data_IF_305174783223
#
_entry.id   IF_305174783223
#
_cell.length_a   1.000
_cell.length_b   1.000
_cell.length_c   1.000
_cell.angle_alpha   90.00
_cell.angle_beta   90.00
_cell.angle_gamma   90.00
#
_symmetry.space_group_name_H-M   'P 1'
#
loop_
_entity.id
_entity.type
_entity.pdbx_description
1 polymer ?
#
# COMPACT_ATOMS: atom_id res chain seq x y z
N UNK A 1 13.90 -5.56 23.09
CA UNK A 1 12.21 -6.12 23.25
C UNK A 1 11.71 -5.35 22.31
N UNK A 2 11.23 -5.61 20.98
CA UNK A 2 10.34 -4.76 20.37
C UNK A 2 9.42 -4.69 20.38
N UNK A 3 7.85 -4.31 20.02
CA UNK A 3 6.84 -4.70 19.73
C UNK A 3 6.80 -5.35 18.18
N UNK A 4 6.75 -6.59 17.95
CA UNK A 4 6.58 -6.97 16.87
C UNK A 4 5.52 -8.02 16.62
N UNK A 5 5.06 -8.14 15.42
CA UNK A 5 3.76 -8.93 15.06
C UNK A 5 4.87 -10.10 14.39
N UNK A 6 4.80 -11.41 14.77
CA UNK A 6 5.18 -12.47 13.77
C UNK A 6 4.00 -13.35 13.22
N UNK A 7 3.87 -13.59 12.10
CA UNK A 7 3.57 -14.52 11.24
C UNK A 7 4.07 -15.31 10.28
N UNK A 8 3.21 -16.61 10.27
CA UNK A 8 3.82 -17.53 9.46
C UNK A 8 2.11 -18.60 8.88
N UNK A 9 2.85 -19.03 7.53
CA UNK A 9 1.47 -19.40 7.07
C UNK A 9 1.43 -19.80 5.41
N UNK A 10 0.47 -20.23 4.85
CA UNK A 10 0.44 -20.72 3.34
C UNK A 10 -1.01 -20.50 2.97
N UNK A 11 -0.89 -20.04 1.85
CA UNK A 11 -2.13 -19.28 1.10
C UNK A 11 -2.65 -21.00 0.89
N UNK A 12 -4.21 -20.51 0.72
CA UNK A 12 -5.02 -22.44 0.45
C UNK A 12 -5.28 -22.78 -0.61
N UNK A 13 -4.91 -21.50 -1.34
CA UNK A 13 -4.99 -21.45 -3.29
C UNK A 13 -4.61 -20.57 -4.08
N UNK A 14 -3.21 -21.10 -4.54
CA UNK A 14 -2.68 -19.97 -5.25
C UNK A 14 -3.50 -19.15 -6.22
N UNK A 15 -4.23 -20.13 -6.88
CA UNK A 15 -5.09 -19.04 -7.71
C UNK A 15 -6.01 -18.07 -7.39
N UNK A 16 -6.07 -17.98 -6.19
CA UNK A 16 -6.35 -17.15 -5.37
C UNK A 16 -5.53 -15.55 -4.96
N UNK A 17 -4.08 -15.49 -5.27
CA UNK A 17 -3.21 -14.57 -5.10
C UNK A 17 -3.52 -13.57 -5.55
N UNK A 18 -3.96 -13.26 -6.89
CA UNK A 18 -4.01 -11.99 -7.38
C UNK A 18 -5.95 -11.37 -6.49
N UNK A 19 -6.61 -12.22 -5.94
CA UNK A 19 -7.68 -11.44 -5.16
C UNK A 19 -7.76 -11.27 -3.98
N UNK A 20 -6.29 -11.71 -3.17
CA UNK A 20 -5.99 -11.67 -1.94
C UNK A 20 -4.89 -10.26 -2.42
N UNK A 21 -4.33 -9.91 -3.06
CA UNK A 21 -3.76 -8.82 -3.41
C UNK A 21 -4.97 -7.25 -3.56
N UNK A 22 -5.60 -7.38 -4.55
CA UNK A 22 -6.81 -6.34 -4.58
C UNK A 22 -7.24 -6.17 -3.18
N UNK A 23 -7.61 -7.28 -2.46
CA UNK A 23 -8.47 -7.35 -1.30
C UNK A 23 -7.31 -6.22 -0.71
N UNK A 24 -6.27 -6.67 -0.33
CA UNK A 24 -5.11 -5.82 0.58
C UNK A 24 -5.17 -4.60 0.43
N UNK A 25 -5.11 -4.30 -1.24
CA UNK A 25 -4.74 -2.96 -1.73
C UNK A 25 -5.85 -2.62 -1.30
N UNK A 26 -7.35 -2.78 -1.26
CA UNK A 26 -8.57 -2.09 -1.74
C UNK A 26 -8.30 -1.27 -0.22
N UNK A 27 -8.02 -2.22 1.38
CA UNK A 27 -8.06 -2.30 2.59
C UNK A 27 -7.42 -1.18 2.93
N UNK A 28 -5.93 -1.68 2.75
CA UNK A 28 -4.45 -0.88 3.38
C UNK A 28 -5.24 1.04 2.39
N UNK A 29 -5.56 0.85 1.41
CA UNK A 29 -6.09 2.87 1.29
C UNK A 29 -6.76 3.06 1.69
N UNK A 30 -8.58 2.32 1.95
CA UNK A 30 -9.20 2.46 2.81
C UNK A 30 -8.87 3.02 4.06
N UNK A 31 -7.79 2.51 4.67
CA UNK A 31 -7.41 2.78 5.85
C UNK A 31 -6.35 3.76 6.03
N UNK A 32 -6.23 4.61 5.15
CA UNK A 32 -5.27 5.45 4.32
C UNK A 32 -3.78 5.10 4.58
N UNK A 33 -3.65 3.86 4.23
CA UNK A 33 -1.99 3.28 4.67
C UNK A 33 -1.76 3.48 2.80
N UNK A 34 -0.28 2.68 2.80
CA UNK A 34 -0.01 2.48 1.19
C UNK A 34 0.34 0.90 1.01
N UNK A 35 0.18 0.89 -0.38
CA UNK A 35 0.28 -0.94 -0.57
C UNK A 35 1.14 -0.75 -2.08
N UNK A 36 1.56 -1.40 -2.14
CA UNK A 36 2.06 -1.79 -3.47
C UNK A 36 2.47 -3.31 -4.02
N UNK A 37 1.86 -3.72 -5.05
CA UNK A 37 2.23 -5.00 -6.09
C UNK A 37 3.29 -5.09 -6.22
N UNK A 38 3.94 -6.06 -5.72
CA UNK A 38 5.32 -6.40 -6.45
C UNK A 38 5.32 -7.94 -6.32
N UNK A 39 6.66 -7.95 -7.32
CA UNK A 39 6.59 -9.24 -8.69
C UNK A 39 8.22 -9.21 -8.51
N UNK A 40 8.65 -10.70 -8.11
CA UNK A 40 10.40 -10.89 -8.76
C UNK A 40 10.55 -10.95 -9.78
N UNK A 41 11.89 -10.98 -10.20
CA UNK A 41 12.28 -11.20 -11.53
C UNK A 41 13.39 -12.74 -11.22
N UNK A 42 12.50 -13.94 -11.47
CA UNK A 42 13.65 -15.10 -11.66
C UNK A 42 14.19 -15.29 -12.64
N UNK A 43 15.59 -15.03 -12.68
CA UNK A 43 16.80 -14.85 -13.54
C UNK A 43 16.28 -16.31 -14.24
N UNK A 44 16.65 -17.20 -13.75
CA UNK A 44 16.92 -19.12 -14.12
C UNK A 44 15.50 -19.55 -14.21
N UNK A 45 14.53 -19.41 -13.35
CA UNK A 45 12.95 -20.39 -13.79
C UNK A 45 11.86 -19.28 -13.17
N UNK A 46 11.51 -18.81 -14.83
CA UNK A 46 10.15 -18.07 -15.00
C UNK A 46 9.34 -18.42 -14.43
N UNK A 47 9.22 -19.61 -14.10
CA UNK A 47 7.88 -20.13 -13.07
C UNK A 47 7.99 -19.85 -11.31
N UNK A 48 9.37 -19.79 -11.11
CA UNK A 48 9.70 -19.34 -9.51
C UNK A 48 9.28 -17.89 -9.04
N UNK A 49 8.41 -17.47 -9.75
CA UNK A 49 8.32 -15.82 -9.05
C UNK A 49 7.48 -15.64 -7.68
N UNK A 50 8.08 -15.03 -7.02
CA UNK A 50 7.77 -14.61 -5.55
C UNK A 50 6.64 -13.09 -6.10
N UNK A 51 5.23 -13.02 -5.56
CA UNK A 51 4.51 -12.01 -5.80
C UNK A 51 3.50 -12.18 -4.90
N UNK A 52 3.10 -10.44 -4.60
CA UNK A 52 1.99 -10.27 -3.49
C UNK A 52 1.91 -8.99 -2.88
N UNK A 53 1.54 -8.73 -2.23
CA UNK A 53 1.65 -7.06 -1.77
C UNK A 53 2.34 -6.64 -1.03
N UNK A 54 3.33 -5.43 -0.76
CA UNK A 54 4.10 -4.48 0.40
C UNK A 54 3.06 -3.68 0.87
N UNK A 55 2.89 -3.43 2.11
CA UNK A 55 1.53 -2.77 2.72
C UNK A 55 2.46 -2.05 4.08
N UNK A 56 2.16 -0.29 3.57
CA UNK A 56 2.73 0.56 5.21
C UNK A 56 1.27 1.61 5.63
N UNK A 57 0.91 0.51 6.83
CA UNK A 57 0.21 1.01 7.13
C UNK A 57 0.01 2.31 8.20
N UNK A 58 1.03 2.74 8.56
CA UNK A 58 0.80 4.18 9.45
C UNK A 58 2.40 4.52 9.21
N UNK A 59 2.86 5.67 9.16
CA UNK A 59 4.56 6.14 9.54
C UNK A 59 4.90 5.48 10.45
N UNK A 60 6.42 5.20 10.97
CA UNK A 60 7.18 4.80 11.68
C UNK A 60 6.71 3.04 11.88
N UNK A 61 6.16 2.46 11.07
CA UNK A 61 6.06 1.34 11.37
C UNK A 61 6.47 0.51 10.10
N UNK A 62 7.42 -0.48 10.09
CA UNK A 62 8.42 -1.44 9.09
C UNK A 62 6.88 -1.72 8.19
N UNK A 63 7.45 -2.19 6.94
CA UNK A 63 7.02 -2.51 5.87
C UNK A 63 6.44 -4.02 6.24
N UNK A 64 5.05 -4.41 6.50
CA UNK A 64 4.71 -5.49 6.15
C UNK A 64 4.44 -6.05 5.01
N UNK A 65 4.93 -7.60 4.59
CA UNK A 65 5.48 -8.15 3.22
C UNK A 65 4.53 -9.30 3.51
N UNK A 66 3.55 -9.47 2.54
CA UNK A 66 2.73 -10.24 1.85
C UNK A 66 2.68 -11.13 0.87
N UNK A 67 3.93 -11.02 0.61
CA UNK A 67 4.70 -11.91 -0.41
C UNK A 67 4.21 -13.55 -1.10
N UNK A 68 3.64 -14.27 -1.71
CA UNK A 68 3.66 -15.25 -1.48
C UNK A 68 5.12 -16.05 -2.65
N UNK A 69 5.29 -17.17 -2.31
CA UNK A 69 6.61 -17.42 -2.61
C UNK A 69 5.15 -18.88 -4.11
N UNK A 70 6.25 -19.37 -5.28
CA UNK A 70 5.85 -20.78 -5.64
C UNK A 70 5.01 -21.92 -5.36
N UNK A 71 5.28 -22.04 -3.82
CA UNK A 71 4.34 -22.84 -2.96
C UNK A 71 3.18 -22.29 -2.28
N UNK A 72 3.31 -21.21 -2.24
CA UNK A 72 2.30 -20.96 -1.74
C UNK A 72 2.51 -19.62 0.08
N UNK A 73 3.67 -20.46 0.34
CA UNK A 73 4.53 -19.52 1.56
C UNK A 73 4.60 -18.20 1.57
N UNK A 74 4.03 -17.17 2.77
CA UNK A 74 4.40 -16.61 3.11
C UNK A 74 5.70 -16.01 3.30
N UNK A 75 6.14 -14.93 2.43
CA UNK A 75 7.97 -15.05 2.47
C UNK A 75 8.17 -13.18 2.54
N UNK A 76 9.14 -13.71 3.24
CA UNK A 76 9.93 -12.37 3.61
C UNK A 76 10.89 -11.49 2.52
N UNK A 77 10.70 -10.14 3.15
CA UNK A 77 11.58 -9.63 1.47
C UNK A 77 13.15 -10.06 1.50
N UNK A 78 13.51 -9.94 2.83
CA UNK A 78 14.87 -10.58 2.62
C UNK A 78 15.03 -11.70 2.22
N UNK A 79 13.91 -13.05 2.04
CA UNK A 79 14.16 -14.45 1.45
C UNK A 79 13.50 -14.70 0.13
N UNK A 80 13.42 -13.32 -0.68
CA UNK A 80 12.99 -13.75 -2.13
C UNK A 80 14.04 -14.35 -2.67
N UNK A 81 15.04 -14.01 -2.86
CA UNK A 81 16.20 -14.47 -3.86
C UNK A 81 16.19 -16.45 -3.23
N UNK A 82 15.83 -16.57 -2.05
CA UNK A 82 16.13 -18.17 -1.77
C UNK A 82 14.56 -18.67 -2.34
N UNK A 83 13.84 -18.25 -2.15
CA UNK A 83 12.53 -18.36 -2.58
C UNK A 83 12.48 -18.64 -4.24
N UNK A 84 13.04 -17.70 -4.82
CA UNK A 84 13.43 -17.86 -6.54
C UNK A 84 14.21 -19.03 -6.49
N UNK A 85 15.44 -19.44 -6.37
CA UNK A 85 16.20 -20.64 -5.85
C UNK A 85 15.75 -21.82 -5.82
N UNK A 86 14.75 -22.09 -5.00
CA UNK A 86 14.45 -23.62 -4.35
C UNK A 86 13.32 -23.47 -3.58
N UNK A 87 12.43 -24.04 -3.62
CA UNK A 87 11.11 -24.60 -2.46
C UNK A 87 11.85 -24.85 -0.99
N UNK A 88 10.93 -23.66 -0.54
CA UNK A 88 11.18 -24.22 0.99
C UNK A 88 10.22 -25.53 1.49
N UNK A 89 11.17 -25.98 2.49
CA UNK A 89 10.51 -27.47 3.35
C UNK A 89 9.14 -26.91 4.09
N UNK A 90 9.11 -25.75 4.29
CA UNK A 90 8.71 -25.17 5.54
C UNK A 90 8.07 -23.74 5.61
N UNK A 91 7.54 -23.05 5.26
CA UNK A 91 7.14 -21.79 5.49
C UNK A 91 7.93 -20.94 6.71
N UNK A 92 8.51 -19.44 5.97
CA UNK A 92 9.60 -18.81 6.82
C UNK A 92 8.90 -17.93 7.82
N UNK A 93 9.31 -17.70 8.84
CA UNK A 93 9.09 -16.77 9.73
C UNK A 93 8.91 -15.47 9.22
N UNK A 94 7.84 -14.53 8.89
CA UNK A 94 7.67 -13.27 9.12
C UNK A 94 7.34 -12.34 9.93
N UNK A 95 7.89 -11.41 9.82
CA UNK A 95 7.47 -10.46 10.62
C UNK A 95 7.73 -8.96 10.63
N UNK A 96 6.63 -7.73 11.39
CA UNK A 96 6.62 -6.50 11.12
C UNK A 96 6.81 -5.63 12.72
N UNK A 97 7.86 -5.21 12.58
CA UNK A 97 8.13 -4.04 13.42
C UNK A 97 7.13 -3.05 13.71
N UNK A 98 6.82 -2.55 14.91
CA UNK A 98 5.56 -1.71 15.02
C UNK A 98 5.78 -0.51 16.38
N UNK A 99 6.95 -0.79 17.01
CA UNK A 99 7.38 0.00 18.36
C UNK A 99 7.17 1.70 17.51
N UNK A 100 7.39 2.00 16.76
CA UNK A 100 7.75 3.19 16.41
C UNK A 100 6.38 3.72 15.66
N UNK A 101 5.52 3.50 15.55
CA UNK A 101 4.56 3.68 14.78
C UNK A 101 3.54 3.97 15.84
N UNK A 102 2.20 4.38 14.81
CA UNK A 102 1.06 4.28 16.06
C UNK A 102 0.32 3.18 16.44
N UNK A 103 -0.69 3.63 17.79
CA UNK A 103 -1.72 1.96 17.83
C UNK A 103 -2.32 1.67 17.02
N UNK A 104 -2.57 3.06 16.19
CA UNK A 104 -3.89 2.56 15.83
C UNK A 104 -3.55 1.81 13.80
N UNK A 105 -2.25 1.60 13.51
CA UNK A 105 -1.61 1.04 12.68
C UNK A 105 -1.44 -0.40 13.13
N UNK A 106 -0.82 -0.44 13.90
CA UNK A 106 -0.42 -1.95 15.14
C UNK A 106 -1.85 -2.67 14.47
N UNK A 107 -2.65 -2.34 15.15
CA UNK A 107 -4.06 -2.53 15.30
C UNK A 107 -4.61 -2.87 13.94
N UNK A 108 -4.57 -1.95 13.31
CA UNK A 108 -5.05 -2.21 11.52
C UNK A 108 -4.06 -3.20 10.86
N UNK A 109 -2.59 -3.55 11.64
CA UNK A 109 -1.87 -4.92 10.54
C UNK A 109 -2.35 -6.08 11.70
N UNK A 110 -2.91 -6.24 12.70
CA UNK A 110 -3.34 -7.28 13.28
C UNK A 110 -4.83 -8.21 12.69
N UNK A 111 -5.89 -6.82 12.62
CA UNK A 111 -6.76 -7.15 11.62
C UNK A 111 -6.79 -7.49 10.16
N UNK A 112 -6.02 -6.76 9.84
CA UNK A 112 -5.62 -7.18 8.57
C UNK A 112 -4.98 -8.58 8.17
N UNK A 113 -4.28 -9.63 9.12
CA UNK A 113 -3.51 -10.99 9.28
C UNK A 113 -4.71 -11.28 9.34
N UNK A 114 -6.06 -11.40 10.66
CA UNK A 114 -7.11 -12.18 10.83
C UNK A 114 -7.34 -11.90 10.02
N UNK A 115 -7.97 -10.92 9.06
CA UNK A 115 -9.19 -11.09 8.18
C UNK A 115 -8.34 -12.25 6.82
N UNK A 116 -6.57 -12.22 6.51
CA UNK A 116 -6.42 -13.06 5.47
C UNK A 116 -6.21 -14.22 6.25
N UNK A 117 -6.16 -14.63 7.11
CA UNK A 117 -6.18 -15.90 7.46
C UNK A 117 -7.47 -16.72 8.00
N UNK A 118 -8.82 -16.01 7.60
CA UNK A 118 -10.04 -15.83 8.27
C UNK A 118 -10.45 -16.87 6.24
N UNK A 119 -9.68 -15.92 5.16
CA UNK A 119 -9.96 -16.01 3.80
C UNK A 119 -9.02 -16.73 2.82
N UNK A 120 -7.91 -16.63 3.50
CA UNK A 120 -7.05 -17.13 1.70
C UNK A 120 -5.93 -17.87 2.64
N UNK A 121 -5.64 -17.96 3.86
CA UNK A 121 -4.29 -18.67 4.76
C UNK A 121 -4.91 -19.60 6.18
N UNK A 122 -5.66 -20.66 5.57
CA UNK A 122 -6.66 -21.21 7.31
C UNK A 122 -5.45 -21.64 8.03
N UNK A 123 -4.13 -21.74 7.95
CA UNK A 123 -2.84 -22.20 8.29
C UNK A 123 -2.39 -21.21 8.72
N UNK A 124 -2.65 -19.66 9.17
CA UNK A 124 -1.88 -18.63 9.21
C UNK A 124 -1.25 -18.69 10.96
N UNK A 125 -0.41 -18.28 11.42
CA UNK A 125 0.31 -18.64 12.80
C UNK A 125 0.39 -16.90 12.70
N UNK A 126 0.00 -16.35 13.60
CA UNK A 126 0.14 -14.88 13.99
C UNK A 126 0.53 -14.97 15.75
N UNK A 127 1.81 -14.51 16.36
CA UNK A 127 2.18 -14.07 17.18
C UNK A 127 2.65 -12.52 17.69
N UNK A 128 1.71 -11.79 18.67
CA UNK A 128 1.63 -10.72 18.73
C UNK A 128 2.36 -10.32 19.75
N UNK A 129 3.66 -9.57 20.15
CA UNK A 129 4.23 -9.11 21.47
C UNK A 129 3.43 -8.23 22.07
N UNK A 130 2.79 -7.18 21.05
CA UNK A 130 1.76 -6.84 21.89
C UNK A 130 0.88 -6.93 22.58
N UNK A 131 0.53 -8.70 22.69
CA UNK A 131 -0.36 -8.86 23.27
C UNK A 131 -1.98 -8.49 22.20
N UNK A 132 -1.82 -7.54 21.65
CA UNK A 132 -3.26 -7.40 20.66
C UNK A 132 -3.88 -8.31 20.03
N UNK A 133 -3.18 -9.19 19.41
CA UNK A 133 -3.45 -10.36 18.73
C UNK A 133 -4.74 -10.78 19.43
N UNK A 134 -4.16 -11.66 20.65
CA UNK A 134 -4.90 -12.58 21.51
C UNK A 134 -5.49 -11.81 22.98
N UNK A 135 -5.44 -10.68 23.00
CA UNK A 135 -6.82 -10.10 23.90
C UNK A 135 -7.79 -9.06 23.23
N UNK A 136 -7.40 -8.55 22.39
CA UNK A 136 -7.91 -7.40 21.81
C UNK A 136 -8.09 -6.39 22.33
N UNK A 137 -6.94 -5.81 23.69
CA UNK A 137 -7.16 -5.26 24.44
C UNK A 137 -6.03 -3.68 23.90
N UNK A 138 -6.67 -2.48 23.52
CA UNK A 138 -6.09 -1.64 23.04
C UNK A 138 -5.31 -0.95 24.04
N UNK A 139 -5.63 -0.94 25.19
CA UNK A 139 -5.45 -0.02 26.53
C UNK A 139 -3.90 -1.28 27.03
N UNK A 140 -3.93 -2.78 26.60
CA UNK A 140 -3.08 -2.57 27.37
C UNK A 140 -1.86 -2.56 26.30
N UNK A 141 -2.67 -2.49 25.00
CA UNK A 141 -0.67 -2.27 24.00
C UNK A 141 -1.00 -0.99 23.50
N UNK A 142 -1.14 -0.07 24.01
CA UNK A 142 -1.53 1.18 24.45
C UNK A 142 -0.57 1.07 25.55
N UNK A 143 -0.47 1.15 26.85
CA UNK A 143 0.75 0.93 28.02
C UNK A 143 1.95 0.44 27.24
N UNK A 144 2.06 -1.10 26.78
CA UNK A 144 3.54 -1.65 26.26
C UNK A 144 4.00 -0.67 25.22
N UNK A 145 3.43 -0.26 24.33
CA UNK A 145 4.15 0.84 23.37
C UNK A 145 4.42 2.24 23.95
N UNK A 146 3.95 2.95 24.92
CA UNK A 146 4.36 3.74 26.05
C UNK A 146 5.71 3.68 26.61
N UNK A 147 5.51 2.10 27.11
CA UNK A 147 6.32 2.18 28.25
C UNK A 147 7.57 1.67 27.21
N UNK A 148 7.50 0.82 25.90
CA UNK A 148 8.69 0.72 25.28
C UNK A 148 9.56 2.37 24.80
N UNK A 149 8.60 2.99 24.62
CA UNK A 149 8.89 4.18 23.92
C UNK A 149 9.40 5.06 25.16
N UNK A 150 8.94 4.70 25.71
CA UNK A 150 9.67 5.65 27.03
C UNK A 150 11.07 5.17 27.17
N UNK A 151 11.07 4.01 27.65
CA UNK A 151 12.26 3.23 27.24
C UNK A 151 13.82 3.45 26.51
N UNK A 152 12.85 3.72 24.85
CA UNK A 152 13.93 3.98 23.98
C UNK A 152 14.46 6.06 23.98
N UNK A 153 13.34 6.71 24.45
CA UNK A 153 13.53 8.07 24.95
C UNK A 153 14.62 8.50 25.69
N UNK A 154 14.82 7.23 27.37
CA UNK A 154 15.38 7.33 28.10
C UNK A 154 17.13 6.98 27.83
N UNK A 155 16.69 6.02 26.97
CA UNK A 155 18.74 5.29 26.45
C UNK A 155 18.82 6.73 25.32
N UNK A 156 17.89 7.21 24.88
CA UNK A 156 18.47 8.29 23.41
C UNK A 156 18.68 9.96 24.67
N UNK A 157 18.16 10.26 25.62
CA UNK A 157 18.32 11.25 26.20
C UNK A 157 19.60 10.52 27.28
N UNK A 158 20.03 9.90 27.58
CA UNK A 158 21.56 9.17 28.51
C UNK A 158 22.06 9.32 27.18
N UNK A 159 21.94 8.85 26.29
CA UNK A 159 23.08 9.11 24.94
C UNK A 159 23.64 10.41 24.49
N UNK A 160 22.36 11.50 24.40
CA UNK A 160 22.95 12.87 24.84
C UNK A 160 23.49 13.67 25.36
N UNK A 161 23.03 13.40 26.79
CA UNK A 161 23.46 13.59 27.97
C UNK A 161 25.14 13.39 28.41
N UNK A 162 25.41 12.36 27.97
CA UNK A 162 26.51 11.66 28.05
C UNK A 162 28.11 11.73 27.39
N UNK A 163 27.09 12.14 25.69
CA UNK A 163 28.04 12.14 24.90
C UNK A 163 28.70 10.99 24.30
N UNK A 164 28.59 10.89 22.94
CA UNK A 164 29.34 9.80 22.66
C UNK A 164 30.85 10.98 21.94
N UNK A 165 31.20 11.25 23.15
CA UNK A 165 32.62 11.82 22.68
C UNK A 165 32.88 11.68 22.00
N UNK A 166 33.79 12.30 21.05
CA UNK A 166 34.93 12.45 19.86
C UNK A 166 35.70 10.74 19.58
N UNK A 167 35.85 10.33 20.89
CA UNK A 167 37.06 9.13 21.11
C UNK A 167 35.89 7.81 21.43
N UNK A 168 35.02 7.87 21.55
CA UNK A 168 33.91 7.08 21.26
C UNK A 168 33.66 6.38 19.47
N UNK A 169 33.98 7.27 18.54
CA UNK A 169 34.12 7.12 17.53
C UNK A 169 35.14 6.53 17.26
N UNK A 170 36.40 6.84 17.71
CA UNK A 170 37.63 5.98 17.29
C UNK A 170 37.64 4.38 18.08
N UNK A 171 37.01 3.81 18.46
CA UNK A 171 37.07 2.87 19.72
C UNK A 171 35.71 1.46 19.41
N UNK A 172 35.22 0.98 18.40
CA UNK A 172 33.91 0.38 18.86
C UNK A 172 33.67 -0.59 20.31
N UNK A 173 34.67 -1.00 20.60
CA UNK A 173 34.78 -1.73 21.96
C UNK A 173 34.50 -0.49 23.35
N UNK A 174 34.76 0.70 23.28
CA UNK A 174 34.57 1.95 24.01
C UNK A 174 33.01 2.04 23.98
N UNK A 175 32.62 2.37 22.46
CA UNK A 175 31.42 2.34 22.39
C UNK A 175 30.11 1.36 22.70
N UNK A 176 30.84 0.42 22.77
CA UNK A 176 29.93 -0.76 23.06
C UNK A 176 29.83 -1.07 24.80
N UNK A 177 30.82 -0.78 25.19
CA UNK A 177 30.90 -0.40 27.13
C UNK A 177 29.62 0.65 27.32
N UNK A 178 30.14 1.58 26.68
CA UNK A 178 28.89 2.71 27.14
C UNK A 178 27.69 2.41 26.57
N UNK A 179 27.55 1.71 25.98
CA UNK A 179 26.04 1.49 25.28
C UNK A 179 25.54 0.22 26.65
N UNK A 180 26.34 -0.35 26.75
CA UNK A 180 25.79 -1.27 27.80
C UNK A 180 25.68 -0.74 29.39
N UNK A 181 26.69 0.83 29.44
CA UNK A 181 26.38 1.34 30.90
C UNK A 181 25.39 1.98 30.90
N UNK A 182 25.08 2.12 29.80
CA UNK A 182 23.34 3.58 29.13
C UNK A 182 22.08 2.41 29.31
N UNK A 183 22.36 1.26 28.72
CA UNK A 183 21.07 0.33 28.66
C UNK A 183 21.13 -0.25 30.40
N UNK A 184 21.99 -0.33 31.13
CA UNK A 184 22.13 -0.81 32.67
C UNK A 184 21.39 -0.01 33.38
N UNK A 185 21.86 1.59 33.41
CA UNK A 185 21.26 2.85 33.86
C UNK A 185 20.11 2.67 33.56
N UNK A 186 19.53 2.70 32.32
CA UNK A 186 17.83 3.01 31.96
C UNK A 186 17.35 1.55 32.67
N UNK A 187 17.40 0.46 32.64
CA UNK A 187 17.09 -0.88 33.12
C UNK A 187 17.21 -0.87 34.76
N UNK A 188 17.70 0.18 35.64
CA UNK A 188 17.69 0.33 36.91
C UNK A 188 16.82 1.46 37.14
N UNK A 189 16.53 2.49 36.35
CA UNK A 189 15.66 3.79 35.87
C UNK A 189 14.09 3.53 36.06
N UNK A 190 13.81 2.62 35.04
CA UNK A 190 12.44 2.02 34.77
C UNK A 190 12.15 0.77 35.52
N UNK A 191 13.35 0.26 36.53
CA UNK A 191 12.90 -0.69 37.74
C UNK A 191 12.58 0.72 38.66
N UNK A 192 12.90 1.62 39.06
CA UNK A 192 12.99 2.81 40.09
C UNK A 192 11.65 3.56 39.67
N UNK A 193 11.16 4.02 38.34
CA UNK A 193 9.56 4.66 38.10
C UNK A 193 8.46 3.44 38.52
N UNK A 194 8.52 2.50 38.33
CA UNK A 194 7.47 1.50 39.17
C UNK A 194 7.39 1.78 40.58
N UNK A 195 8.15 2.97 41.52
CA UNK A 195 8.14 3.85 42.37
C UNK A 195 7.67 5.27 42.95
N UNK A 196 6.50 5.63 42.81
CA UNK A 196 6.13 7.36 42.80
C UNK A 196 6.54 7.88 41.53
N UNK A 197 5.60 9.31 41.63
CA UNK A 197 5.41 9.80 40.22
C UNK A 197 5.81 11.28 40.67
N UNK A 198 6.25 12.22 39.79
CA UNK A 198 6.44 13.63 39.90
C UNK A 198 7.60 14.30 39.82
N UNK A 199 8.31 14.66 38.79
CA UNK A 199 9.19 16.66 39.39
C UNK A 199 9.73 17.19 38.25
N UNK A 200 9.41 17.98 37.24
CA UNK A 200 10.01 18.24 36.43
C UNK A 200 11.11 19.25 36.42
N UNK A 201 12.18 19.81 35.33
CA UNK A 201 13.00 20.37 34.90
C UNK A 201 13.36 20.63 33.73
N UNK A 202 12.95 21.91 33.27
CA UNK A 202 13.47 22.27 31.72
C UNK A 202 15.12 22.82 31.04
N UNK A 203 14.79 22.70 29.78
CA UNK A 203 16.38 22.62 29.41
C UNK A 203 16.49 24.08 28.14
N UNK A 204 17.07 24.92 27.68
CA UNK A 204 17.10 26.28 27.11
C UNK A 204 17.58 26.29 25.58
N UNK A 205 17.55 26.60 24.56
CA UNK A 205 17.50 26.97 23.53
C UNK A 205 19.12 27.32 23.30
N UNK A 206 19.45 26.79 21.60
CA UNK A 206 20.55 27.84 21.40
C UNK A 206 20.54 27.85 19.51
N UNK A 207 20.87 28.41 18.77
CA UNK A 207 20.05 28.90 17.57
C UNK A 207 21.94 28.54 16.67
N UNK A 208 21.14 28.38 15.19
CA UNK A 208 21.90 28.54 13.77
C UNK A 208 23.30 28.22 13.48
N UNK A 209 23.56 27.89 12.16
CA UNK A 209 23.07 28.00 10.72
C UNK A 209 24.23 27.70 9.79
N UNK A 210 24.16 27.12 8.74
CA UNK A 210 24.74 27.33 7.87
C UNK A 210 24.26 26.64 6.35
N UNK A 211 23.76 27.24 5.20
CA UNK A 211 23.11 27.11 4.14
C UNK A 211 23.92 27.06 2.84
N UNK A 212 23.15 25.63 2.54
CA UNK A 212 23.46 24.92 1.17
C UNK A 212 22.44 24.88 0.22
N UNK A 213 22.45 25.63 -0.79
CA UNK A 213 20.79 25.71 -1.80
C UNK A 213 21.30 24.25 -2.62
N UNK A 214 21.03 23.46 -2.29
CA UNK A 214 19.95 22.30 -3.34
C UNK A 214 18.34 22.14 -2.59
N UNK A 215 17.62 21.90 -3.63
CA UNK A 215 15.96 21.73 -2.66
C UNK A 215 16.31 21.04 -1.93
N UNK A 216 16.31 20.97 -0.67
CA UNK A 216 17.07 20.21 0.55
C UNK A 216 15.73 18.93 0.69
N UNK A 217 16.22 18.00 1.19
CA UNK A 217 15.96 16.92 1.69
C UNK A 217 15.00 17.63 2.69
N UNK A 218 15.22 18.63 3.57
CA UNK A 218 14.60 19.40 4.71
C UNK A 218 13.17 19.91 4.08
N UNK A 219 13.07 20.80 2.69
CA UNK A 219 12.16 21.18 2.71
C UNK A 219 10.69 20.45 2.21
N UNK A 220 11.29 18.85 1.58
CA UNK A 220 10.42 18.05 1.33
C UNK A 220 9.92 17.46 2.74
N UNK A 221 11.05 17.26 3.68
CA UNK A 221 10.80 16.60 5.40
C UNK A 221 9.76 17.63 5.53
N UNK A 222 9.74 19.04 5.82
CA UNK A 222 8.88 20.15 6.28
C UNK A 222 7.42 19.97 5.56
N UNK A 223 7.35 19.46 4.20
CA UNK A 223 6.17 19.25 3.56
C UNK A 223 5.65 18.11 3.97
N UNK A 224 6.19 17.20 3.64
CA UNK A 224 5.61 15.68 4.57
C UNK A 224 5.27 16.00 6.05
N UNK A 225 5.90 16.53 7.10
CA UNK A 225 5.27 17.14 8.47
C UNK A 225 4.17 17.81 8.15
N UNK A 226 4.35 19.05 7.23
CA UNK A 226 3.45 19.44 7.51
C UNK A 226 1.82 18.87 6.87
N UNK A 227 2.15 17.99 5.54
CA UNK A 227 0.73 17.37 5.73
C UNK A 227 0.25 16.24 6.59
N UNK A 228 1.73 15.47 7.02
CA UNK A 228 1.10 14.25 8.30
C UNK A 228 0.81 15.69 9.45
N UNK A 229 0.76 16.62 10.11
CA UNK A 229 0.17 17.53 11.01
C UNK A 229 -0.53 18.05 10.50
N UNK A 230 -1.46 18.35 9.30
CA UNK A 230 -2.60 18.41 8.80
C UNK A 230 -3.72 16.86 8.87
N UNK A 231 -2.96 15.96 8.47
CA UNK A 231 -4.26 14.49 8.51
C UNK A 231 -4.02 14.25 9.95
N UNK A 232 -3.40 14.60 11.47
CA UNK A 232 -3.56 14.06 12.56
C UNK A 232 -4.28 15.20 12.93
N UNK A 233 -4.50 16.70 12.84
CA UNK A 233 -5.23 17.58 13.39
C UNK A 233 -6.45 16.91 12.54
N UNK A 234 -7.01 16.37 11.54
CA UNK A 234 -8.23 16.39 10.99
C UNK A 234 -8.47 15.00 11.43
N UNK A 235 -7.78 13.59 11.63
CA UNK A 235 -8.38 12.71 12.93
C UNK A 235 -8.65 13.10 13.73
N UNK A 236 -7.86 13.87 14.31
CA UNK A 236 -8.30 14.39 16.24
C UNK A 236 -9.58 14.84 15.66
N UNK A 237 -9.64 15.89 15.27
CA UNK A 237 -11.35 16.72 14.86
C UNK A 237 -11.97 15.70 14.22
N UNK A 238 -12.04 14.45 13.53
CA UNK A 238 -13.29 13.65 12.98
C UNK A 238 -13.40 13.00 14.54
N UNK A 239 -12.09 12.13 15.06
CA UNK A 239 -12.14 11.26 16.42
C UNK A 239 -13.30 11.76 17.44
N UNK A 240 -12.89 13.82 17.41
CA UNK A 240 -13.74 14.35 18.35
C UNK A 240 -15.53 14.26 18.24
N UNK A 241 -15.27 14.69 16.69
CA UNK A 241 -16.44 14.38 16.70
C UNK A 241 -17.46 12.89 16.48
N UNK A 242 -17.09 12.15 16.23
CA UNK A 242 -17.52 10.90 16.61
C UNK A 242 -17.61 10.61 18.02
N UNK A 243 -16.98 11.14 18.91
CA UNK A 243 -17.33 11.18 20.06
C UNK A 243 -18.50 11.86 20.88
N UNK A 244 -18.45 12.92 20.37
CA UNK A 244 -19.22 14.14 20.53
C UNK A 244 -20.64 13.62 20.29
N UNK A 245 -21.06 13.59 18.83
CA UNK A 245 -21.52 12.53 18.65
C UNK A 245 -22.65 11.02 19.03
N UNK A 246 -21.86 10.26 19.58
CA UNK A 246 -21.66 9.60 20.19
C UNK A 246 -22.52 10.01 21.31
N UNK A 247 -21.78 10.45 21.83
CA UNK A 247 -22.69 11.25 23.37
C UNK A 247 -23.56 12.05 23.53
N UNK A 248 -24.43 12.13 22.22
CA UNK A 248 -25.66 12.61 21.75
C UNK A 248 -26.63 11.37 21.54
N UNK A 249 -26.36 9.90 21.27
CA UNK A 249 -27.35 9.05 21.16
C UNK A 249 -26.98 8.62 20.23
N UNK A 250 -26.30 9.17 18.57
CA UNK A 250 -26.01 8.94 17.59
C UNK A 250 -25.41 7.56 17.79
N UNK A 251 -26.25 6.52 16.89
CA UNK A 251 -25.25 5.37 16.18
C UNK A 251 -23.98 5.41 16.05
N UNK A 252 -22.92 4.47 16.06
CA UNK A 252 -22.11 4.69 15.35
C UNK A 252 -21.81 4.87 14.32
N UNK A 253 -22.30 4.45 13.19
CA UNK A 253 -22.30 4.51 11.78
C UNK A 253 -22.75 5.97 11.82
N UNK A 254 -24.29 6.68 11.84
CA UNK A 254 -24.73 8.29 12.17
C UNK A 254 -23.20 9.05 12.34
N UNK A 255 -22.41 8.78 13.73
CA UNK A 255 -21.71 9.37 14.34
C UNK A 255 -20.74 9.75 13.29
N UNK A 256 -20.09 8.75 12.95
CA UNK A 256 -19.18 8.39 11.77
C UNK A 256 -19.49 9.00 10.26
N UNK A 257 -20.53 8.85 9.85
CA UNK A 257 -21.18 10.19 8.65
C UNK A 257 -21.33 11.55 9.32
N UNK A 258 -21.59 11.93 10.11
CA UNK A 258 -21.73 13.32 10.69
C UNK A 258 -20.23 13.82 10.52
N UNK A 259 -19.52 12.78 10.92
CA UNK A 259 -18.04 13.35 11.09
C UNK A 259 -17.27 13.48 9.75
N UNK A 260 -17.67 13.12 8.91
CA UNK A 260 -17.24 12.54 7.54
C UNK A 260 -17.68 14.01 6.66
N UNK A 261 -19.24 14.32 6.93
CA UNK A 261 -19.79 15.49 6.11
C UNK A 261 -18.94 16.48 6.60
N UNK A 262 -18.77 16.88 7.97
CA UNK A 262 -18.37 17.97 8.81
C UNK A 262 -16.79 18.08 8.29
N UNK A 263 -15.95 17.49 8.47
CA UNK A 263 -14.89 17.14 7.33
C UNK A 263 -14.83 17.66 6.27
N UNK A 264 -16.08 17.56 5.08
CA UNK A 264 -16.03 17.63 3.79
C UNK A 264 -15.64 16.68 2.89
N UNK A 265 -16.17 15.59 3.32
CA UNK A 265 -16.19 14.08 2.91
C UNK A 265 -17.60 14.03 2.05
N UNK A 266 -17.73 13.67 0.81
CA UNK A 266 -19.38 13.31 0.63
C UNK A 266 -19.20 11.77 0.09
N UNK A 267 -20.36 11.46 1.47
CA UNK A 267 -20.73 9.80 1.12
C UNK A 267 -20.93 9.31 -0.20
N UNK A 268 -21.09 8.70 -1.05
CA UNK A 268 -21.84 8.47 -2.40
C UNK A 268 -23.45 8.17 -1.29
N UNK A 269 -24.30 8.73 -1.67
CA UNK A 269 -25.47 8.77 -1.33
C UNK A 269 -26.43 7.23 -0.93
N UNK A 270 -26.39 6.64 0.62
CA UNK A 270 -26.69 5.36 0.34
C UNK A 270 -28.52 5.33 0.48
N UNK A 271 -29.22 6.66 0.23
CA UNK A 271 -30.67 6.51 0.63
C UNK A 271 -31.37 6.47 -0.49
N UNK A 272 -31.43 6.59 -2.09
CA UNK A 272 -31.88 6.47 -2.75
C UNK A 272 -33.01 5.37 -3.58
N UNK A 273 -32.32 4.07 -3.01
CA UNK A 273 -32.66 3.07 -3.30
C UNK A 273 -33.35 2.04 -1.82
N UNK A 274 -34.46 2.27 -1.28
CA UNK A 274 -35.01 1.13 -0.46
C UNK A 274 -36.44 1.92 0.11
N UNK A 275 -37.24 1.52 -0.70
CA UNK A 275 -38.91 1.86 0.20
C UNK A 275 -40.07 0.87 -0.27
N UNK A 276 -39.77 0.15 -1.17
CA UNK A 276 -40.92 -0.41 -1.64
C UNK A 276 -40.24 -1.77 -2.19
N UNK A 277 -40.09 -2.43 -1.49
CA UNK A 277 -39.69 -4.20 -1.84
C UNK A 277 -40.83 -5.14 -0.56
N UNK A 278 -41.96 -5.82 -0.77
CA UNK A 278 -42.09 -6.15 0.10
C UNK A 278 -41.29 -7.28 0.93
N UNK A 279 -41.61 -7.39 1.90
CA UNK A 279 -40.82 -8.41 3.30
C UNK A 279 -41.62 -10.08 2.54
N UNK A 280 -40.80 -10.70 1.86
CA UNK A 280 -40.82 -12.18 1.78
C UNK A 280 -40.56 -13.23 3.01
N UNK A 281 -41.09 -13.63 3.70
CA UNK A 281 -41.10 -14.86 4.98
C UNK A 281 -39.79 -15.76 3.92
N UNK A 282 -38.95 -15.96 5.35
CA UNK A 282 -38.06 -17.39 5.07
C UNK A 282 -38.31 -18.42 4.70
N UNK A 283 -37.74 -18.70 3.19
CA UNK A 283 -37.77 -20.34 3.31
C UNK A 283 -36.28 -20.09 2.73
N UNK A 284 -35.44 -21.22 3.64
CA UNK A 284 -34.12 -21.93 3.43
C UNK A 284 -33.72 -22.31 2.31
N UNK A 285 -32.46 -22.29 1.38
CA UNK A 285 -31.70 -22.86 -0.03
C UNK A 285 -32.83 -21.94 -1.08
N UNK A 286 -31.76 -21.01 -0.92
CA UNK A 286 -31.04 -20.34 -2.42
C UNK A 286 -30.65 -19.31 -2.17
N UNK A 287 -29.58 -18.35 -2.93
CA UNK A 287 -28.73 -17.77 -2.80
C UNK A 287 -29.12 -16.59 -3.79
N UNK A 288 -29.41 -15.61 -3.34
CA UNK A 288 -30.83 -14.62 -4.57
C UNK A 288 -29.64 -13.54 -5.40
N UNK A 289 -27.79 -13.53 -5.38
CA UNK A 289 -27.53 -12.82 -5.96
C UNK A 289 -26.69 -13.63 -6.87
N UNK A 290 -27.22 -14.70 -7.48
CA UNK A 290 -26.95 -15.85 -8.89
C UNK A 290 -28.41 -15.11 -9.92
N UNK A 291 -29.57 -14.57 -9.19
CA UNK A 291 -30.11 -14.40 -10.51
C UNK A 291 -30.18 -12.86 -11.09
N UNK A 292 -29.43 -11.87 -10.55
CA UNK A 292 -29.16 -10.78 -10.63
C UNK A 292 -28.03 -10.36 -12.10
N UNK A 293 -27.52 -11.64 -12.36
CA UNK A 293 -26.36 -11.73 -13.32
C UNK A 293 -27.29 -11.82 -14.74
N UNK A 294 -27.15 -11.29 -15.89
CA UNK A 294 -28.19 -11.84 -17.16
C UNK A 294 -26.99 -12.85 -17.61
N UNK A 295 -27.79 -14.17 -18.00
CA UNK A 295 -27.56 -15.51 -18.04
C UNK A 295 -26.52 -15.37 -19.39
N UNK A 296 -26.51 -14.13 -19.87
CA UNK A 296 -25.01 -14.14 -21.49
C UNK A 296 -24.84 -12.48 -21.19
N UNK A 297 -23.54 -12.14 -19.78
CA UNK A 297 -23.02 -10.73 -20.24
C UNK A 297 -22.99 -10.53 -21.43
N UNK A 298 -22.53 -11.44 -22.44
CA UNK A 298 -21.85 -11.54 -23.75
C UNK A 298 -22.73 -11.42 -24.59
N UNK A 299 -24.13 -11.75 -25.19
CA UNK A 299 -24.97 -12.28 -26.07
C UNK A 299 -25.31 -10.61 -26.63
N UNK A 300 -24.85 -10.05 -27.81
CA UNK A 300 -24.41 -10.16 -29.10
C UNK A 300 -25.51 -8.75 -29.62
N UNK A 301 -26.80 -8.64 -28.83
CA UNK A 301 -27.62 -7.49 -29.07
C UNK A 301 -27.68 -5.85 -28.95
N UNK A 302 -26.63 -5.65 -27.84
CA UNK A 302 -25.83 -4.08 -28.11
C UNK A 302 -25.15 -3.88 -29.16
N UNK A 303 -25.26 -3.74 -30.19
CA UNK A 303 -24.65 -3.27 -31.72
C UNK A 303 -25.17 -1.65 -31.76
N UNK A 304 -24.64 -1.05 -30.77
CA UNK A 304 -23.98 0.36 -30.12
C UNK A 304 -22.80 -0.21 -30.78
N UNK A 305 -22.23 1.32 -31.64
CA UNK A 305 -21.41 1.31 -32.30
C UNK A 305 -19.86 0.71 -31.58
N UNK A 306 -19.48 -0.36 -32.33
CA UNK A 306 -18.47 -0.95 -31.28
C UNK A 306 -17.49 0.14 -30.87
N UNK A 307 -17.06 -0.31 -29.63
CA UNK A 307 -16.00 0.41 -28.58
C UNK A 307 -14.83 0.44 -29.30
N UNK A 308 -14.27 -0.39 -30.24
CA UNK A 308 -13.55 -0.56 -31.43
C UNK A 308 -13.44 1.01 -32.40
N UNK A 309 -13.85 1.98 -32.42
CA UNK A 309 -14.10 2.98 -33.52
C UNK A 309 -13.40 4.30 -33.03
N UNK A 310 -13.35 4.29 -31.45
CA UNK A 310 -12.55 5.48 -30.65
C UNK A 310 -10.78 6.18 -31.48
N UNK A 311 -10.52 6.92 -32.09
CA UNK A 311 -9.50 7.19 -32.59
C UNK A 311 -8.32 7.18 -31.63
N UNK A 312 -8.17 7.20 -30.80
CA UNK A 312 -7.54 7.19 -29.17
C UNK A 312 -7.31 5.36 -29.36
N UNK A 313 -8.80 4.50 -29.44
CA UNK A 313 -8.32 3.32 -29.57
C UNK A 313 -7.41 2.87 -30.31
N UNK A 314 -7.64 3.33 -31.49
CA UNK A 314 -7.20 2.74 -32.64
C UNK A 314 -5.43 3.25 -32.56
N UNK A 315 -5.23 4.46 -31.98
CA UNK A 315 -3.90 4.94 -31.55
C UNK A 315 -3.28 4.39 -30.73
N UNK A 316 -3.92 3.47 -29.74
CA UNK A 316 -2.87 2.93 -28.90
C UNK A 316 -2.81 1.21 -29.57
N UNK A 317 -3.76 0.61 -30.07
CA UNK A 317 -3.25 -0.65 -30.82
C UNK A 317 -2.38 -0.60 -31.89
N UNK A 318 -2.28 0.48 -32.97
CA UNK A 318 -1.21 0.46 -33.00
C UNK A 318 0.14 0.49 -32.85
N UNK A 319 0.26 1.62 -31.18
CA UNK A 319 1.23 1.44 -30.71
C UNK A 319 1.81 0.12 -30.16
N UNK A 320 0.31 -0.81 -30.11
CA UNK A 320 0.65 -2.22 -29.29
C UNK A 320 0.90 -2.97 -30.41
N UNK A 321 0.73 -2.95 -31.54
CA UNK A 321 1.40 -4.20 -32.93
C UNK A 321 2.54 -3.26 -32.98
N UNK A 322 3.03 -2.25 -32.76
CA UNK A 322 4.32 -1.88 -32.89
C UNK A 322 5.29 -3.19 -32.39
N UNK A 323 4.96 -2.77 -31.05
CA UNK A 323 5.62 -3.72 -29.69
C UNK A 323 5.44 -5.59 -29.92
N UNK A 324 4.57 -5.36 -30.19
CA UNK A 324 4.28 -6.95 -30.58
C UNK A 324 5.15 -7.95 -31.72
N UNK A 325 5.29 -6.55 -32.84
CA UNK A 325 6.26 -7.38 -33.58
C UNK A 325 7.38 -6.70 -33.52
N UNK A 326 7.87 -6.20 -32.53
CA UNK A 326 9.18 -6.39 -31.82
C UNK A 326 9.71 -7.37 -30.92
N UNK A 327 8.44 -7.06 -29.91
CA UNK A 327 8.43 -8.78 -29.66
C UNK A 327 8.32 -10.40 -29.78
N UNK A 328 7.91 -10.27 -31.18
CA UNK A 328 8.31 -11.05 -32.17
C UNK A 328 9.58 -11.65 -32.53
N UNK A 329 10.55 -10.73 -33.10
CA UNK A 329 11.96 -10.52 -33.42
C UNK A 329 12.87 -10.76 -32.17
N UNK A 330 12.49 -10.39 -30.99
CA UNK A 330 13.43 -10.08 -29.49
C UNK A 330 12.90 -10.36 -28.70
N UNK A 331 11.78 -11.65 -28.28
CA UNK A 331 11.57 -11.97 -27.35
C UNK A 331 12.49 -12.73 -26.15
N UNK A 332 13.52 -12.72 -26.63
CA UNK A 332 14.52 -13.71 -25.81
C UNK A 332 15.78 -12.72 -25.49
N UNK A 333 16.09 -11.57 -25.80
CA UNK A 333 17.15 -11.17 -25.99
C UNK A 333 17.04 -9.87 -24.29
N UNK A 334 15.93 -9.40 -23.94
CA UNK A 334 15.84 -8.44 -23.19
C UNK A 334 14.35 -8.85 -22.03
N UNK A 335 14.47 -8.60 -21.16
CA UNK A 335 13.25 -8.62 -19.96
C UNK A 335 12.63 -7.34 -20.04
N UNK A 336 13.17 -6.59 -20.57
CA UNK A 336 12.21 -5.05 -21.04
C UNK A 336 11.04 -5.29 -21.81
N UNK A 337 11.54 -6.57 -22.75
CA UNK A 337 10.11 -6.44 -23.82
C UNK A 337 8.52 -6.89 -23.10
N UNK A 338 9.10 -8.13 -22.18
CA UNK A 338 7.69 -8.33 -21.68
C UNK A 338 7.06 -7.09 -20.43
N UNK A 339 7.71 -6.20 -20.16
CA UNK A 339 7.39 -5.09 -19.70
C UNK A 339 6.74 -4.05 -20.70
N UNK A 340 7.46 -4.00 -21.77
CA UNK A 340 7.22 -3.33 -22.54
C UNK A 340 5.36 -3.52 -23.18
N UNK A 341 5.15 -4.89 -23.46
CA UNK A 341 4.06 -5.80 -24.21
C UNK A 341 3.03 -5.43 -23.26
N UNK A 342 3.18 -5.60 -21.43
CA UNK A 342 2.23 -5.38 -20.07
C UNK A 342 1.98 -4.36 -20.41
N UNK A 343 2.66 -3.22 -20.33
CA UNK A 343 3.00 -1.92 -20.48
C UNK A 343 1.65 -1.50 -21.65
N UNK A 344 1.94 -2.12 -22.70
CA UNK A 344 1.14 -1.55 -24.09
C UNK A 344 -0.55 -1.76 -23.67
N UNK A 345 -0.70 -2.92 -23.41
CA UNK A 345 -1.75 -3.57 -23.30
C UNK A 345 -2.76 -3.22 -22.05
N UNK A 346 -2.09 -2.33 -20.98
CA UNK A 346 -2.44 -1.78 -19.93
C UNK A 346 -3.13 -0.38 -20.47
N UNK A 347 -2.42 -0.17 -21.63
CA UNK A 347 -2.55 1.74 -22.18
C UNK A 347 -3.75 1.24 -23.08
N UNK A 348 -3.35 0.24 -23.73
CA UNK A 348 -5.14 -0.11 -24.99
C UNK A 348 -6.14 -0.39 -23.73
N UNK A 349 -6.29 -1.19 -23.08
CA UNK A 349 -7.26 -1.68 -22.12
C UNK A 349 -7.87 -0.70 -21.25
N UNK A 350 -7.27 0.52 -20.71
CA UNK A 350 -7.38 2.02 -19.97
C UNK A 350 -8.09 2.60 -20.86
N UNK A 351 -7.73 3.06 -22.37
CA UNK A 351 -8.16 3.92 -22.94
C UNK A 351 -9.68 3.36 -23.85
N UNK A 352 -9.90 1.96 -23.98
CA UNK A 352 -10.84 1.27 -24.33
C UNK A 352 -12.10 1.06 -23.78
N UNK A 353 -11.69 1.11 -22.16
CA UNK A 353 -12.42 1.15 -21.52
C UNK A 353 -12.90 2.37 -20.72
N UNK A 354 -11.84 3.73 -20.90
CA UNK A 354 -12.61 5.03 -20.90
C UNK A 354 -13.60 5.36 -21.96
N UNK A 355 -13.22 5.29 -22.95
CA UNK A 355 -14.00 5.69 -24.29
C UNK A 355 -15.57 4.35 -24.52
N UNK A 356 -15.38 3.55 -23.69
CA UNK A 356 -16.95 2.78 -24.00
C UNK A 356 -18.33 3.00 -22.83
N UNK A 357 -17.64 4.06 -22.52
CA UNK A 357 -18.97 4.64 -21.23
C UNK A 357 -19.55 6.40 -21.91
N UNK A 358 -20.90 6.31 -21.73
CA UNK A 358 -21.49 7.37 -21.27
C UNK A 358 -21.04 8.73 -20.08
N UNK A 359 -20.05 9.35 -20.51
CA UNK A 359 -19.58 10.90 -19.43
C UNK A 359 -20.78 11.24 -19.25
N UNK A 360 -22.21 11.29 -19.70
CA UNK A 360 -23.39 12.34 -18.64
C UNK A 360 -23.39 12.07 -17.33
N UNK A 361 -22.69 10.31 -17.29
CA UNK A 361 -23.38 9.98 -15.71
C UNK A 361 -21.74 9.71 -15.24
N UNK A 362 -22.21 10.60 -13.87
CA UNK A 362 -20.96 10.68 -12.54
C UNK A 362 -20.11 9.48 -12.63
N UNK A 363 -20.76 8.13 -12.33
CA UNK A 363 -20.62 6.56 -11.86
C UNK A 363 -19.46 6.18 -13.48
N UNK A 364 -20.09 6.71 -14.25
CA UNK A 364 -19.19 5.75 -16.00
C UNK A 364 -18.37 7.46 -15.89
N UNK A 365 -18.25 8.49 -15.58
CA UNK A 365 -17.22 9.37 -15.63
C UNK A 365 -16.16 8.94 -14.51
N UNK A 366 -16.56 8.57 -13.40
CA UNK A 366 -15.32 8.13 -12.13
C UNK A 366 -14.36 6.80 -12.86
N UNK A 367 -15.39 5.79 -13.11
CA UNK A 367 -14.81 4.52 -13.97
C UNK A 367 -14.15 4.71 -15.24
N UNK A 368 -14.27 5.71 -16.01
CA UNK A 368 -13.42 6.73 -16.47
C UNK A 368 -11.96 7.36 -16.58
N UNK A 369 -11.87 7.73 -15.80
CA UNK A 369 -11.00 8.58 -14.37
C UNK A 369 -9.84 7.18 -14.30
N UNK A 370 -10.76 6.19 -14.15
CA UNK A 370 -9.60 5.46 -12.96
C UNK A 370 -9.01 4.39 -13.95
N UNK A 371 -9.85 4.18 -15.56
CA UNK A 371 -8.99 3.41 -16.57
C UNK A 371 -7.98 4.26 -16.45
N UNK A 372 -8.44 5.52 -16.97
CA UNK A 372 -7.29 6.70 -17.79
C UNK A 372 -5.61 6.68 -16.97
N UNK A 373 -6.27 6.47 -15.40
CA UNK A 373 -4.88 6.20 -14.60
C UNK A 373 -3.94 4.89 -14.89
N UNK A 374 -4.99 4.06 -15.03
CA UNK A 374 -4.60 2.93 -15.15
C UNK A 374 -3.55 2.84 -16.61
N UNK A 375 -4.05 3.47 -18.13
CA UNK A 375 -3.21 3.38 -18.99
C UNK A 375 -2.26 4.90 -18.81
N UNK A 376 -2.17 5.57 -17.55
CA UNK A 376 -1.36 6.49 -17.50
C UNK A 376 -0.15 5.65 -17.03
N UNK A 377 -0.40 4.56 -16.13
CA UNK A 377 0.61 4.13 -15.29
C UNK A 377 1.17 3.05 -16.52
N UNK A 378 0.42 2.38 -17.48
CA UNK A 378 0.77 1.45 -18.38
C UNK A 378 2.10 3.13 -19.22
N UNK A 379 1.67 4.19 -19.99
CA UNK A 379 2.54 4.68 -20.10
C UNK A 379 3.82 5.16 -19.72
N UNK A 380 3.92 5.19 -18.18
CA UNK A 380 4.85 5.65 -17.47
C UNK A 380 5.75 3.69 -17.78
N UNK A 381 5.30 2.85 -17.54
CA UNK A 381 6.11 1.90 -17.50
C UNK A 381 6.35 1.56 -18.81
N UNK A 382 6.26 1.82 -20.32
CA UNK A 382 6.14 1.85 -21.37
C UNK A 382 7.67 2.58 -21.79
N UNK A 383 7.67 3.50 -21.41
CA UNK A 383 9.08 4.64 -21.51
C UNK A 383 10.08 4.38 -20.51
N UNK A 384 9.66 3.80 -19.60
CA UNK A 384 10.91 2.98 -18.69
C UNK A 384 11.34 1.95 -19.51
N UNK A 385 10.61 1.10 -20.01
CA UNK A 385 10.87 -0.33 -21.06
C UNK A 385 11.81 -0.10 -22.26
N UNK A 386 11.39 0.84 -22.39
CA UNK A 386 12.36 1.64 -24.04
C UNK A 386 13.55 1.97 -23.53
N UNK A 387 13.58 3.22 -22.97
CA UNK A 387 14.54 3.35 -22.32
C UNK A 387 15.75 1.93 -22.00
N UNK A 388 15.34 0.80 -20.66
CA UNK A 388 15.95 -0.18 -21.20
C UNK A 388 16.22 -1.22 -22.56
N UNK A 389 15.30 -1.19 -23.17
CA UNK A 389 15.68 -2.21 -24.15
C UNK A 389 16.68 -1.15 -25.42
N UNK A 390 16.86 0.10 -24.85
CA UNK A 390 17.89 1.11 -25.60
C UNK A 390 18.99 0.26 -25.05
N UNK A 391 19.72 0.51 -23.72
CA UNK A 391 20.45 0.32 -22.84
C UNK A 391 20.85 -1.18 -22.97
N UNK A 392 20.19 -1.92 -23.42
CA UNK A 392 20.39 -3.41 -23.40
C UNK A 392 20.95 -3.45 -25.06
N UNK A 393 20.68 -2.67 -26.04
CA UNK A 393 21.38 -2.30 -27.48
C UNK A 393 20.00 -3.08 -28.32
N UNK A 394 18.87 -4.04 -27.88
CA UNK A 394 17.83 -4.32 -28.43
C UNK A 394 17.21 -4.10 -28.87
N UNK A 395 17.15 -2.20 -29.20
CA UNK A 395 16.18 -1.47 -30.14
C UNK A 395 17.47 -0.73 -30.66
N UNK A 396 17.57 -0.05 -31.73
CA UNK A 396 18.38 1.13 -32.22
C UNK A 396 17.77 2.23 -31.87
N UNK A 397 18.56 3.38 -31.77
CA UNK A 397 18.54 4.83 -31.35
C UNK A 397 17.06 5.27 -31.66
N UNK A 398 16.79 5.16 -33.49
CA UNK A 398 15.83 5.79 -33.91
C UNK A 398 14.82 5.18 -33.53
N UNK A 399 14.66 3.58 -33.46
CA UNK A 399 13.36 3.16 -33.03
C UNK A 399 13.15 3.37 -31.74
N UNK A 400 14.09 3.64 -30.69
CA UNK A 400 13.64 4.05 -29.69
C UNK A 400 13.17 5.81 -29.41
N UNK A 401 13.73 6.44 -30.62
CA UNK A 401 12.98 7.84 -30.68
C UNK A 401 11.54 7.26 -31.44
N UNK A 402 11.43 6.76 -32.35
CA UNK A 402 9.90 6.40 -32.68
C UNK A 402 9.02 6.38 -31.75
N UNK A 403 9.21 5.00 -30.57
CA UNK A 403 8.59 4.55 -29.90
C UNK A 403 7.95 5.68 -28.86
N UNK A 404 8.99 6.93 -28.37
CA UNK A 404 8.89 7.17 -27.48
C UNK A 404 7.98 8.95 -28.17
N UNK A 405 8.43 9.06 -29.56
CA UNK A 405 7.23 10.36 -30.28
C UNK A 405 5.57 9.48 -29.93
N UNK A 406 5.78 8.01 -30.40
CA UNK A 406 4.38 7.37 -30.32
C UNK A 406 3.64 7.88 -29.05
N UNK A 407 4.33 7.15 -27.66
CA UNK A 407 3.93 7.86 -26.38
C UNK A 407 3.51 9.08 -25.57
N UNK A 408 4.55 10.20 -26.56
CA UNK A 408 4.10 11.27 -26.31
C UNK A 408 2.65 11.77 -27.00
N UNK A 409 2.60 11.17 -28.21
CA UNK A 409 0.81 11.43 -28.48
C UNK A 409 -0.01 11.01 -27.77
N UNK A 410 0.17 9.58 -27.27
CA UNK A 410 -1.06 8.79 -26.39
C UNK A 410 -0.73 9.70 -25.50
N UNK A 411 0.22 10.17 -24.23
CA UNK A 411 -0.12 11.21 -23.29
C UNK A 411 -0.47 12.38 -23.51
N UNK A 412 -0.31 12.83 -24.97
CA UNK A 412 -1.77 14.18 -25.15
C UNK A 412 -2.77 13.48 -25.10
N UNK A 413 -3.32 12.57 -26.00
CA UNK A 413 -4.53 11.66 -25.90
C UNK A 413 -5.48 11.31 -24.68
N UNK A 414 -4.52 10.31 -23.97
CA UNK A 414 -5.26 10.57 -22.59
C UNK A 414 -5.74 11.37 -21.40
N UNK A 415 -4.45 12.90 -21.54
CA UNK A 415 -4.49 13.89 -20.74
C UNK A 415 -6.01 14.78 -21.13
N UNK A 416 -5.46 14.32 -22.84
CA UNK A 416 -7.57 15.59 -23.46
C UNK A 416 -8.68 14.55 -22.73
N UNK A 417 -8.09 13.31 -22.49
CA UNK A 417 -9.33 11.94 -22.49
C UNK A 417 -10.13 12.13 -20.67
N UNK A 418 -9.12 12.36 -19.86
CA UNK A 418 -9.21 13.15 -18.49
C UNK A 418 -9.89 14.07 -18.20
N UNK A 419 -9.07 15.55 -19.09
CA UNK A 419 -9.78 16.88 -18.69
C UNK A 419 -11.52 16.59 -19.04
N UNK A 420 -11.48 15.72 -20.90
CA UNK A 420 -13.22 15.59 -21.10
C UNK A 420 -13.51 14.60 -19.45
N UNK A 421 -13.39 13.49 -19.26
CA UNK A 421 -14.13 13.21 -18.21
C UNK A 421 -14.21 13.70 -16.65
N UNK A 422 -13.96 14.93 -16.61
CA UNK A 422 -13.44 15.75 -15.60
C UNK A 422 -14.29 16.99 -15.63
N UNK A 423 -14.77 17.23 -16.92
CA UNK A 423 -15.80 18.65 -17.11
C UNK A 423 -17.14 17.37 -17.00
#
# INVERSE_FOLDING_TARGET
MGITVHYRGTIDDLREVETLEDRILDLALSLGGRAAIWRSFADHDCQRVVRGVTVEMAPGHETLSLLVSPEGHLTPLHQIKDAEKAAFDEPPDCFVKTQFGSLQGHVAIVHLLDAIRQRFCSNLEVSDEGEYYETRDVNLLHQKMQFLGNAINAVADGLQTHGLNQEAAEDPSILTTRIERIATLVQQKLLAERLEPSGSVSDPEDESGDNWREASLEEEVQTMDRLRRQNDMRSERMMRRIAEATASDLSADEAFELAMKEEGFSLPNRMANDDNEPRVEESLCEQPWLESLPPHPFDEDSRQTGPDDHPAVLEAESFLLAVMELAKTECTKSSFISVLVRASMDMVGGIAQATSGDLSDITHRALAITQLKRALTGHAYARGAIFGLRSDETISGEQSTQFLDQLDTLLTTIHRLAENAWI
#
